data_IF_494681391554
#
_entry.id   IF_494681391554
#
_cell.length_a   1.000
_cell.length_b   1.000
_cell.length_c   1.000
_cell.angle_alpha   90.00
_cell.angle_beta   90.00
_cell.angle_gamma   90.00
#
_symmetry.space_group_name_H-M   'P 1'
#
loop_
_entity.id
_entity.type
_entity.pdbx_description
1 polymer ?
#
# COMPACT_ATOMS: atom_id res chain seq x y z
N UNK A 1 27.48 27.72 -4.47
CA UNK A 1 27.72 26.24 -5.72
C UNK A 1 28.60 25.17 -5.41
N UNK A 2 30.02 25.80 -4.10
CA UNK A 2 30.65 23.94 -4.20
C UNK A 2 30.02 23.08 -3.16
N UNK A 3 28.86 22.89 -2.22
CA UNK A 3 28.23 22.04 -1.74
C UNK A 3 27.24 21.47 -2.66
N UNK A 4 26.44 22.03 -3.64
CA UNK A 4 25.60 21.19 -4.61
C UNK A 4 26.02 19.94 -5.42
N UNK A 5 27.89 20.25 -5.44
CA UNK A 5 28.53 19.26 -6.51
C UNK A 5 29.14 18.23 -5.47
N UNK A 6 29.69 18.65 -4.56
CA UNK A 6 29.69 17.78 -3.68
C UNK A 6 28.66 16.67 -2.89
N UNK A 7 27.39 17.09 -2.71
CA UNK A 7 26.16 16.32 -2.67
C UNK A 7 25.59 15.66 -3.38
N UNK A 8 26.04 15.88 -4.98
CA UNK A 8 25.67 15.24 -6.08
C UNK A 8 26.88 14.13 -6.31
N UNK A 9 28.24 14.57 -5.91
CA UNK A 9 29.31 13.49 -5.94
C UNK A 9 28.87 12.22 -5.14
N UNK A 10 28.76 12.76 -3.71
CA UNK A 10 28.53 11.66 -2.72
C UNK A 10 27.01 11.08 -2.94
N UNK A 11 26.42 11.33 -3.57
CA UNK A 11 25.16 10.95 -3.96
C UNK A 11 25.07 10.10 -5.28
N UNK A 12 26.27 10.83 -6.48
CA UNK A 12 26.47 9.27 -7.21
C UNK A 12 27.39 8.45 -6.76
N UNK A 13 28.26 8.52 -5.61
CA UNK A 13 28.54 7.17 -4.86
C UNK A 13 28.02 6.14 -4.11
N UNK A 14 26.79 6.73 -3.70
CA UNK A 14 25.75 6.34 -3.15
C UNK A 14 24.93 5.49 -3.27
N UNK A 15 24.81 5.47 -4.78
CA UNK A 15 23.02 5.15 -5.69
C UNK A 15 22.38 5.80 -5.57
N UNK A 16 22.04 6.98 -4.97
CA UNK A 16 21.55 7.76 -4.85
C UNK A 16 20.10 8.52 -6.10
N UNK A 17 18.60 7.76 -5.69
CA UNK A 17 17.86 8.51 -6.44
C UNK A 17 17.01 9.37 -6.33
N UNK A 18 16.62 10.88 -7.31
CA UNK A 18 15.45 11.40 -6.98
C UNK A 18 14.33 11.05 -6.92
N UNK A 19 13.21 10.63 -6.07
CA UNK A 19 12.06 10.25 -6.58
C UNK A 19 10.66 11.77 -6.63
N UNK A 20 10.55 12.24 -7.87
CA UNK A 20 9.56 12.92 -8.20
C UNK A 20 8.27 11.90 -8.34
N UNK A 21 7.75 13.19 -7.15
CA UNK A 21 6.16 12.68 -7.38
C UNK A 21 5.12 13.63 -7.98
N UNK A 22 3.73 13.10 -8.63
CA UNK A 22 3.05 14.37 -9.68
C UNK A 22 2.33 15.87 -8.37
N UNK A 23 2.42 15.46 -7.36
CA UNK A 23 2.01 17.03 -6.95
C UNK A 23 3.31 17.58 -6.44
N UNK A 24 4.93 17.39 -7.23
CA UNK A 24 6.04 18.49 -7.24
C UNK A 24 6.72 18.67 -6.11
N UNK A 25 6.37 17.78 -5.30
CA UNK A 25 7.37 17.01 -4.34
C UNK A 25 8.38 16.02 -5.05
N UNK A 26 9.68 16.33 -4.19
CA UNK A 26 10.85 15.14 -4.02
C UNK A 26 11.25 14.74 -3.13
N UNK A 27 11.93 13.47 -3.06
CA UNK A 27 13.06 12.88 -2.24
C UNK A 27 13.83 11.80 -2.82
N UNK A 28 15.12 12.00 -1.62
CA UNK A 28 15.78 11.30 -2.34
C UNK A 28 15.84 9.92 -1.58
N UNK A 29 16.25 8.89 -2.37
CA UNK A 29 16.02 7.53 -1.74
C UNK A 29 17.34 6.54 -2.48
N UNK A 30 17.48 5.50 -1.63
CA UNK A 30 18.32 4.71 -2.35
C UNK A 30 18.07 4.02 -3.54
N UNK A 31 18.66 3.51 -4.41
CA UNK A 31 18.16 2.93 -5.67
C UNK A 31 17.66 1.38 -5.34
N UNK A 32 18.94 1.02 -4.12
CA UNK A 32 18.93 -0.47 -3.83
C UNK A 32 17.39 -0.72 -3.48
N UNK A 33 17.02 -0.37 -2.29
CA UNK A 33 15.63 -0.47 -1.99
C UNK A 33 14.80 -0.03 -2.41
N UNK A 34 15.02 0.38 -2.94
CA UNK A 34 13.44 1.16 -4.28
C UNK A 34 13.21 -0.24 -5.24
N UNK A 35 14.17 -0.54 -5.61
CA UNK A 35 14.46 -2.38 -6.74
C UNK A 35 13.89 -3.22 -5.78
N UNK A 36 14.49 -3.24 -4.54
CA UNK A 36 14.25 -4.20 -3.58
C UNK A 36 12.71 -4.05 -3.30
N UNK A 37 12.58 -3.64 -3.34
CA UNK A 37 11.01 -3.54 -2.27
C UNK A 37 9.81 -2.71 -3.59
N UNK A 38 10.26 -2.25 -4.63
CA UNK A 38 9.55 -1.98 -5.41
C UNK A 38 9.47 -2.43 -7.09
N UNK A 39 9.16 -3.47 -7.34
CA UNK A 39 9.86 -4.80 -8.30
C UNK A 39 9.58 -3.96 -10.01
N UNK A 40 8.14 -3.11 -9.85
CA UNK A 40 7.85 -2.28 -11.29
C UNK A 40 8.93 -1.42 -11.46
N UNK A 41 9.10 -0.66 -10.65
CA UNK A 41 9.94 0.33 -10.72
C UNK A 41 11.31 0.01 -11.18
N UNK A 42 11.44 -1.85 -11.50
CA UNK A 42 13.06 -1.96 -12.21
C UNK A 42 13.14 -1.75 -13.48
N UNK A 43 11.90 -1.56 -14.13
CA UNK A 43 11.58 -1.57 -15.50
C UNK A 43 11.51 -0.53 -16.22
N UNK A 44 11.59 0.97 -15.09
CA UNK A 44 11.21 2.46 -15.70
C UNK A 44 12.30 3.17 -14.98
N UNK A 45 13.12 2.53 -13.84
CA UNK A 45 14.24 3.67 -13.73
C UNK A 45 15.51 4.12 -14.12
N UNK A 46 15.62 4.46 -15.09
CA UNK A 46 16.90 4.77 -16.06
C UNK A 46 17.52 5.69 -15.62
N UNK A 47 18.30 5.82 -14.95
CA UNK A 47 19.76 7.01 -14.48
C UNK A 47 18.82 6.96 -13.10
N UNK A 48 19.08 8.29 -12.62
CA UNK A 48 18.65 8.85 -11.02
C UNK A 48 17.65 9.31 -10.77
N UNK A 49 16.54 9.50 -12.06
CA UNK A 49 15.03 10.36 -12.00
C UNK A 49 14.17 9.45 -11.95
N UNK A 50 13.12 9.23 -10.84
CA UNK A 50 12.15 8.33 -10.98
C UNK A 50 10.81 8.87 -10.93
N UNK A 51 10.27 9.31 -12.06
CA UNK A 51 8.98 10.00 -12.02
C UNK A 51 7.90 8.74 -11.90
N UNK A 52 7.44 9.17 -10.62
CA UNK A 52 6.41 8.59 -9.84
C UNK A 52 4.80 8.06 -10.58
N UNK A 53 4.20 9.52 -11.33
CA UNK A 53 3.41 9.57 -12.21
C UNK A 53 3.78 8.43 -13.22
N UNK A 54 4.80 8.49 -13.89
CA UNK A 54 4.53 7.64 -15.24
C UNK A 54 4.89 5.93 -14.71
N UNK A 55 4.74 5.44 -13.06
CA UNK A 55 4.62 3.78 -13.25
C UNK A 55 3.36 3.65 -12.44
N UNK A 56 2.13 4.58 -12.26
CA UNK A 56 0.74 4.66 -11.31
C UNK A 56 -0.22 4.59 -12.61
N UNK A 57 -1.18 3.28 -12.87
CA UNK A 57 -1.92 3.12 -13.91
C UNK A 57 -2.66 4.57 -13.65
N UNK A 58 -3.28 4.97 -14.79
CA UNK A 58 -4.37 6.19 -14.34
C UNK A 58 -5.81 5.92 -13.67
N UNK A 59 -6.24 4.48 -13.73
CA UNK A 59 -7.76 4.08 -12.84
C UNK A 59 -7.39 3.96 -11.29
N UNK A 60 -5.40 3.62 -11.15
CA UNK A 60 -5.34 3.78 -9.62
C UNK A 60 -4.50 4.74 -9.05
N UNK A 61 -4.70 6.28 -9.82
CA UNK A 61 -3.85 7.33 -10.01
C UNK A 61 -5.11 8.38 -9.11
N UNK A 62 -5.64 7.73 -7.74
CA UNK A 62 -6.84 8.53 -6.82
C UNK A 62 -5.90 9.31 -6.10
N UNK A 63 -6.67 10.36 -5.48
CA UNK A 63 -6.42 10.94 -4.67
C UNK A 63 -5.94 10.62 -3.41
N UNK A 64 -6.16 9.40 -3.04
CA UNK A 64 -5.52 8.73 -1.54
C UNK A 64 -4.38 8.37 -2.44
N UNK A 65 -4.27 7.23 -3.24
CA UNK A 65 -2.62 7.01 -3.79
C UNK A 65 -1.80 8.54 -3.96
N UNK A 66 -2.59 9.67 -4.32
CA UNK A 66 -1.31 10.82 -4.36
C UNK A 66 -1.50 11.52 -3.06
N UNK A 67 -2.30 11.31 -1.70
CA UNK A 67 -1.83 11.71 -0.50
C UNK A 67 -1.04 10.23 0.29
N UNK A 68 -0.82 9.16 0.13
CA UNK A 68 0.06 7.89 0.27
C UNK A 68 1.93 7.80 -0.56
N UNK A 69 1.74 8.61 -1.72
CA UNK A 69 3.05 8.51 -2.00
C UNK A 69 4.19 9.73 -1.28
N UNK A 70 3.63 10.30 -0.50
CA UNK A 70 5.07 11.34 0.35
C UNK A 70 5.00 10.26 1.45
N UNK A 71 4.09 9.87 2.18
CA UNK A 71 4.77 8.46 3.31
C UNK A 71 5.48 7.55 2.82
N UNK A 72 4.65 7.04 1.67
CA UNK A 72 6.26 5.72 1.52
C UNK A 72 7.37 6.04 0.66
N UNK A 73 7.55 7.46 -0.08
CA UNK A 73 8.96 7.39 -0.41
C UNK A 73 9.79 8.60 0.74
N UNK A 74 9.13 9.21 1.90
CA UNK A 74 9.35 9.62 2.74
C UNK A 74 9.77 8.57 3.82
N UNK A 75 9.47 6.95 4.34
CA UNK A 75 10.10 6.25 4.75
C UNK A 75 11.47 5.49 4.26
N UNK A 76 11.53 5.81 2.80
CA UNK A 76 12.73 5.59 2.08
C UNK A 76 13.79 6.07 2.21
N UNK A 77 13.19 7.95 2.47
CA UNK A 77 14.16 8.52 2.44
C UNK A 77 14.83 8.97 3.84
N UNK A 78 13.96 8.75 4.74
CA UNK A 78 14.67 8.58 6.01
C UNK A 78 14.73 6.84 6.54
N UNK A 79 14.79 6.09 5.90
CA UNK A 79 15.59 4.42 5.48
C UNK A 79 17.02 4.69 5.59
N UNK A 80 17.08 5.72 4.07
CA UNK A 80 18.61 5.86 3.73
C UNK A 80 19.66 7.12 4.54
N UNK A 81 18.54 7.92 5.23
CA UNK A 81 19.41 9.09 5.96
C UNK A 81 19.96 8.28 7.44
N UNK A 82 19.06 7.45 8.29
CA UNK A 82 18.68 7.35 9.30
C UNK A 82 19.11 5.55 9.81
N UNK A 83 19.46 4.69 8.62
CA UNK A 83 18.86 3.29 8.71
C UNK A 83 18.09 2.59 9.08
N UNK A 84 17.07 2.96 9.37
CA UNK A 84 15.66 2.81 10.25
C UNK A 84 15.12 2.11 9.28
N UNK A 85 14.55 0.96 9.30
CA UNK A 85 14.03 0.18 8.64
C UNK A 85 12.65 1.12 8.16
N UNK A 86 11.71 0.98 6.44
CA UNK A 86 10.90 1.73 6.19
C UNK A 86 9.78 1.22 6.88
N UNK A 87 8.59 1.58 7.14
CA UNK A 87 7.43 2.34 7.80
C UNK A 87 6.75 2.64 7.22
N UNK A 88 5.35 2.14 6.46
CA UNK A 88 4.60 2.61 5.78
C UNK A 88 3.35 3.21 6.40
N UNK A 89 3.13 3.07 7.37
CA UNK A 89 2.35 3.16 8.04
C UNK A 89 2.67 4.02 9.41
N UNK A 90 4.15 4.61 9.84
CA UNK A 90 4.55 5.36 11.32
C UNK A 90 3.39 6.85 11.50
N UNK A 91 2.74 7.32 10.21
CA UNK A 91 2.11 8.34 10.40
C UNK A 91 0.72 8.26 10.80
N UNK A 92 0.44 6.95 10.54
CA UNK A 92 -1.47 6.55 10.35
C UNK A 92 -1.04 5.84 12.40
N UNK A 93 -0.17 5.03 12.11
CA UNK A 93 -0.25 4.85 14.09
C UNK A 93 0.23 5.97 14.62
N UNK A 94 1.17 7.01 14.25
CA UNK A 94 0.76 7.57 15.03
C UNK A 94 -0.30 8.35 15.50
N UNK A 95 -1.35 8.80 14.49
CA UNK A 95 -2.57 9.34 14.38
C UNK A 95 -3.78 8.67 15.30
N UNK A 96 -3.79 7.72 14.99
CA UNK A 96 -4.74 6.21 15.72
C UNK A 96 -4.31 5.95 17.34
N UNK A 97 -2.75 6.45 17.78
CA UNK A 97 -2.59 6.09 18.77
C UNK A 97 -2.49 7.56 19.68
N UNK A 98 -2.67 8.86 19.35
CA UNK A 98 -2.20 9.90 19.76
C UNK A 98 -3.31 10.81 19.55
N UNK A 99 -4.53 9.87 19.55
CA UNK A 99 -5.63 11.24 18.84
C UNK A 99 -6.74 11.10 19.98
N UNK A 100 -7.30 12.40 20.17
CA UNK A 100 -8.17 12.81 21.10
C UNK A 100 -9.47 12.52 20.96
N UNK A 101 -9.51 12.42 19.30
CA UNK A 101 -10.75 12.49 18.37
C UNK A 101 -10.74 11.16 17.63
N UNK A 102 -10.76 9.43 18.59
CA UNK A 102 -10.48 8.32 18.10
C UNK A 102 -11.38 8.40 16.42
N UNK A 103 -12.49 8.84 16.38
CA UNK A 103 -13.63 8.38 14.85
C UNK A 103 -12.27 9.35 13.84
N UNK A 104 -12.08 10.37 14.08
CA UNK A 104 -11.66 11.29 12.79
C UNK A 104 -9.95 10.49 12.09
N UNK A 105 -9.23 10.04 13.65
CA UNK A 105 -7.88 9.53 13.35
C UNK A 105 -8.27 8.33 12.26
N UNK A 106 -9.27 7.41 12.50
CA UNK A 106 -9.43 5.83 11.86
C UNK A 106 -10.03 6.38 10.48
N UNK A 107 -10.46 7.32 10.11
CA UNK A 107 -10.71 7.44 8.50
C UNK A 107 -9.66 8.12 8.11
N UNK A 108 -8.75 8.99 8.87
CA UNK A 108 -7.41 9.16 8.36
C UNK A 108 -6.43 7.72 8.21
N UNK A 109 -6.38 6.82 8.80
CA UNK A 109 -5.80 5.43 9.19
C UNK A 109 -6.16 4.97 7.95
N UNK A 110 -7.49 4.71 7.41
CA UNK A 110 -8.18 3.71 6.70
C UNK A 110 -7.99 4.58 5.37
N UNK A 111 -8.20 5.61 4.91
CA UNK A 111 -7.65 6.21 4.03
C UNK A 111 -6.07 5.76 3.86
N UNK A 112 -5.14 6.09 4.37
CA UNK A 112 -3.71 5.89 4.22
C UNK A 112 -3.84 4.50 3.83
N UNK A 113 -4.39 3.41 4.66
CA UNK A 113 -4.07 1.75 4.39
C UNK A 113 -4.67 1.78 2.22
N UNK A 114 -5.60 2.21 2.35
CA UNK A 114 -6.38 2.41 0.93
C UNK A 114 -5.27 2.49 0.01
N UNK A 115 -4.82 4.04 0.03
CA UNK A 115 -3.92 4.80 -0.87
C UNK A 115 -2.80 3.63 -1.23
N UNK A 116 -2.01 3.09 0.18
CA UNK A 116 -0.93 2.09 0.09
C UNK A 116 -1.22 1.45 -0.96
N UNK A 117 -2.00 0.67 -0.41
CA UNK A 117 -2.64 -0.73 -1.11
C UNK A 117 -2.52 -0.47 -2.64
N UNK A 118 -3.39 0.86 -2.60
CA UNK A 118 -3.90 1.29 -4.50
C UNK A 118 -2.22 1.75 -4.86
N UNK A 119 -1.51 2.16 -4.33
CA UNK A 119 -0.05 2.70 -5.11
C UNK A 119 0.83 1.21 -5.16
N UNK A 120 0.45 0.92 -4.34
CA UNK A 120 1.60 -0.35 -4.39
C UNK A 120 0.57 -1.70 -5.47
N UNK A 121 -0.72 -1.41 -6.00
CA UNK A 121 -1.00 -2.89 -6.60
C UNK A 121 -0.04 -3.18 -7.45
N UNK A 122 0.09 -4.57 -7.96
CA UNK A 122 0.83 -5.23 -8.32
C UNK A 122 0.71 -5.08 -9.80
N UNK A 123 -0.17 -4.88 -10.64
CA UNK A 123 -0.90 -5.13 -11.91
C UNK A 123 -0.23 -3.34 -12.24
N UNK A 124 -0.98 -2.75 -11.40
CA UNK A 124 -1.17 -0.92 -12.23
C UNK A 124 -0.09 -0.24 -11.29
N UNK A 125 0.43 -0.30 -10.30
CA UNK A 125 1.76 0.13 -9.19
C UNK A 125 2.92 0.09 -8.69
N UNK A 126 3.29 0.18 -8.27
CA UNK A 126 5.04 0.40 -8.02
C UNK A 126 5.30 -1.04 -7.70
N UNK A 127 3.96 -1.93 -7.43
CA UNK A 127 4.28 -3.26 -6.56
C UNK A 127 5.03 -3.14 -5.41
N UNK A 128 4.85 -4.34 -4.77
CA UNK A 128 5.25 -5.04 -3.14
C UNK A 128 6.22 -5.62 -3.27
N UNK A 129 6.78 -5.84 -1.95
CA UNK A 129 7.78 -6.28 -1.91
C UNK A 129 7.60 -7.19 -0.77
N UNK A 130 7.65 -8.75 -0.33
CA UNK A 130 7.02 -9.18 0.99
C UNK A 130 7.46 -8.75 2.32
N UNK A 131 8.10 -7.86 2.22
CA UNK A 131 8.73 -6.75 3.73
C UNK A 131 7.50 -5.93 3.86
N UNK A 132 7.30 -5.31 3.00
CA UNK A 132 6.55 -3.82 2.50
C UNK A 132 5.02 -4.50 2.65
N UNK A 133 4.81 -5.92 2.25
CA UNK A 133 3.48 -6.48 2.52
C UNK A 133 3.26 -7.21 3.44
N UNK A 134 4.35 -7.05 4.25
CA UNK A 134 3.98 -8.00 6.14
C UNK A 134 3.71 -6.55 6.47
N UNK A 135 4.16 -5.36 6.47
CA UNK A 135 3.63 -4.09 7.31
C UNK A 135 2.38 -3.53 7.15
N UNK A 136 1.61 -4.13 5.63
CA UNK A 136 0.13 -3.94 5.01
C UNK A 136 -0.62 -4.92 6.26
N UNK A 137 0.15 -6.20 6.39
CA UNK A 137 -0.82 -7.24 7.08
C UNK A 137 -0.68 -7.06 8.68
N UNK A 138 0.45 -6.03 9.07
CA UNK A 138 0.63 -6.03 10.28
C UNK A 138 -0.47 -4.81 10.59
N UNK A 139 -0.27 -4.16 9.65
CA UNK A 139 -1.71 -2.48 9.79
C UNK A 139 -2.81 -2.25 9.74
N UNK A 140 -3.24 -3.56 9.23
CA UNK A 140 -5.00 -3.98 8.87
C UNK A 140 -5.06 -4.89 9.94
N UNK A 141 -4.54 -5.41 10.51
CA UNK A 141 -4.94 -5.89 11.72
C UNK A 141 -5.12 -5.01 13.02
N UNK A 142 -3.72 -4.31 13.07
CA UNK A 142 -3.93 -2.42 13.90
C UNK A 142 -5.12 -2.18 13.80
N UNK A 143 -5.32 -1.58 12.59
CA UNK A 143 -7.00 -1.07 12.32
C UNK A 143 -8.11 -1.62 12.87
N UNK A 144 -8.08 -3.04 12.52
CA UNK A 144 -8.58 -3.60 13.38
C UNK A 144 -9.24 -3.85 14.62
N UNK A 145 -8.14 -3.72 14.82
CA UNK A 145 -8.35 -4.37 16.62
C UNK A 145 -8.49 -2.21 17.51
N UNK A 146 -8.25 -0.97 16.56
CA UNK A 146 -8.70 -0.17 17.20
C UNK A 146 -9.83 0.32 17.00
N UNK A 147 -10.09 0.05 15.22
CA UNK A 147 -11.40 0.81 14.58
C UNK A 147 -12.99 0.21 15.49
N UNK A 148 -12.76 -0.52 16.56
CA UNK A 148 -14.33 -1.78 17.25
C UNK A 148 -15.27 -1.36 16.51
N UNK A 149 -15.15 -2.12 15.26
CA UNK A 149 -16.16 -1.95 14.17
C UNK A 149 -17.40 -2.01 14.20
N UNK A 150 -18.21 -1.15 14.76
CA UNK A 150 -19.18 -0.89 15.51
C UNK A 150 -20.44 -1.35 14.54
N UNK A 151 -21.83 -0.76 14.42
CA UNK A 151 -22.63 -0.81 13.13
C UNK A 151 -22.59 0.73 12.76
N UNK A 152 -21.11 1.23 12.32
CA UNK A 152 -21.04 2.17 11.52
C UNK A 152 -20.01 1.43 10.41
N UNK A 153 -19.98 1.95 8.82
CA UNK A 153 -18.78 1.85 8.68
C UNK A 153 -18.61 0.36 7.30
N UNK A 154 -19.73 -0.28 7.04
CA UNK A 154 -19.63 -0.85 5.38
C UNK A 154 -18.87 -0.61 4.65
N UNK A 155 -18.95 0.32 4.59
CA UNK A 155 -18.08 1.45 3.08
C UNK A 155 -16.38 1.68 3.67
N UNK A 156 -15.92 1.52 4.73
CA UNK A 156 -14.78 1.27 5.40
C UNK A 156 -14.04 -0.16 5.18
N UNK A 157 -15.12 -1.17 5.59
CA UNK A 157 -14.80 -2.19 5.22
C UNK A 157 -14.67 -2.89 4.21
N UNK A 158 -15.56 -1.99 3.19
CA UNK A 158 -15.40 -2.87 1.79
C UNK A 158 -14.18 -1.76 1.10
N UNK A 159 -14.11 -0.32 1.07
CA UNK A 159 -12.49 -0.28 0.86
C UNK A 159 -11.42 -0.92 1.24
N UNK A 160 -11.33 -1.12 2.76
CA UNK A 160 -9.92 -1.29 3.53
C UNK A 160 -10.08 -2.78 2.59
N UNK A 161 -11.05 -4.13 2.05
CA UNK A 161 -11.32 -5.41 1.66
C UNK A 161 -10.75 -4.81 -0.11
N UNK A 162 -11.48 -4.26 -0.69
CA UNK A 162 -11.38 -3.75 -2.24
C UNK A 162 -10.04 -3.36 -2.15
N UNK A 163 -9.26 -3.05 -1.88
CA UNK A 163 -7.81 -2.42 -1.76
C UNK A 163 -6.94 -3.28 -1.44
N UNK A 164 -6.99 -4.26 -0.31
CA UNK A 164 -6.44 -5.55 0.18
C UNK A 164 -5.99 -5.97 -0.88
N UNK A 165 -7.36 -6.52 -1.95
CA UNK A 165 -7.12 -7.20 -2.84
C UNK A 165 -6.42 -7.27 -4.44
N UNK A 166 -5.76 -5.82 -4.12
CA UNK A 166 -4.67 -5.71 -4.85
C UNK A 166 -3.53 -5.50 -4.91
N UNK A 167 -3.27 -6.11 -3.40
CA UNK A 167 -2.06 -6.59 -2.97
C UNK A 167 -1.85 -7.91 -2.25
N UNK A 168 -3.07 -8.34 -2.19
CA UNK A 168 -2.89 -9.54 -1.72
C UNK A 168 -1.92 -10.97 -2.38
N UNK A 169 -1.32 -12.03 -1.58
CA UNK A 169 -0.75 -13.05 -2.46
C UNK A 169 -1.46 -14.34 -1.46
N UNK A 170 -2.46 -15.40 -2.72
CA UNK A 170 -2.50 -16.53 -1.65
C UNK A 170 -1.52 -17.73 -1.64
N UNK A 171 -0.29 -17.51 -2.33
CA UNK A 171 0.99 -18.63 -1.52
C UNK A 171 1.73 -18.35 -0.41
N UNK A 172 1.23 -17.22 0.70
CA UNK A 172 1.83 -16.54 1.60
C UNK A 172 1.02 -16.79 2.78
N UNK A 173 1.29 -17.63 3.71
CA UNK A 173 0.42 -17.89 4.88
C UNK A 173 0.09 -16.84 5.66
N UNK A 174 0.40 -15.54 5.95
CA UNK A 174 0.30 -14.56 6.79
C UNK A 174 -0.74 -14.09 5.60
N UNK A 175 -0.40 -14.13 4.50
CA UNK A 175 -1.42 -13.60 4.08
C UNK A 175 -3.21 -13.98 3.98
N UNK A 176 -3.30 -15.26 4.25
CA UNK A 176 -4.49 -16.18 4.09
C UNK A 176 -4.94 -16.15 5.74
N UNK A 177 -4.01 -15.68 6.86
CA UNK A 177 -4.78 -15.55 7.51
C UNK A 177 -5.29 -14.17 8.03
N UNK A 178 -4.62 -13.12 7.63
CA UNK A 178 -5.12 -11.59 7.51
C UNK A 178 -6.32 -11.11 7.10
N UNK A 179 -6.45 -12.12 5.53
CA UNK A 179 -7.76 -12.41 4.58
C UNK A 179 -8.58 -12.90 5.07
N UNK A 180 -8.28 -14.20 6.54
CA UNK A 180 -9.36 -14.64 7.46
C UNK A 180 -10.17 -13.89 8.35
N UNK A 181 -8.68 -12.95 8.90
CA UNK A 181 -9.48 -12.09 10.44
C UNK A 181 -10.34 -10.99 9.09
N UNK A 182 -10.24 -10.60 8.19
CA UNK A 182 -10.95 -9.38 7.88
C UNK A 182 -12.19 -9.60 7.33
N UNK A 183 -12.21 -10.62 6.92
CA UNK A 183 -13.32 -11.40 6.23
C UNK A 183 -14.37 -11.84 7.35
N UNK A 184 -13.80 -12.27 8.39
CA UNK A 184 -14.35 -12.74 9.37
C UNK A 184 -14.74 -11.95 10.74
N UNK A 185 -14.82 -10.45 9.80
CA UNK A 185 -15.44 -9.33 10.62
C UNK A 185 -16.62 -8.69 9.72
N UNK A 186 -16.56 -8.77 8.92
CA UNK A 186 -17.58 -8.80 7.80
C UNK A 186 -18.54 -9.23 8.20
N UNK A 187 -20.00 -8.53 8.13
CA UNK A 187 -21.43 -9.45 8.07
C UNK A 187 -21.98 -9.91 7.02
N UNK A 188 -22.79 -10.84 7.23
CA UNK A 188 -23.25 -11.83 6.13
C UNK A 188 -23.97 -10.83 4.77
N UNK A 189 -24.25 -9.57 5.28
CA UNK A 189 -25.50 -8.90 4.18
C UNK A 189 -24.01 -8.12 3.49
N UNK A 190 -23.24 -7.44 4.12
CA UNK A 190 -22.02 -7.00 3.53
C UNK A 190 -21.35 -7.64 2.33
N UNK A 191 -20.89 -8.99 3.27
CA UNK A 191 -20.21 -10.24 2.14
C UNK A 191 -21.37 -10.64 1.04
N UNK A 192 -22.43 -10.55 1.08
CA UNK A 192 -22.75 -10.86 -0.27
C UNK A 192 -22.86 -10.17 -1.10
N UNK A 193 -22.48 -8.50 -0.66
CA UNK A 193 -22.68 -7.43 -1.64
C UNK A 193 -21.21 -7.42 -1.95
N UNK A 194 -19.98 -7.87 -1.63
CA UNK A 194 -18.50 -8.10 -1.59
C UNK A 194 -18.35 -9.08 -2.52
N UNK A 195 -18.98 -10.00 -2.51
CA UNK A 195 -19.38 -11.01 -3.86
C UNK A 195 -19.77 -10.73 -4.89
N UNK A 196 -20.67 -9.49 -4.88
CA UNK A 196 -21.48 -9.50 -5.90
C UNK A 196 -20.10 -8.11 -6.89
N UNK A 197 -19.49 -7.65 -5.90
CA UNK A 197 -18.58 -6.88 -6.65
C UNK A 197 -17.33 -7.42 -6.73
N UNK A 198 -16.69 -8.47 -6.22
CA UNK A 198 -15.93 -9.42 -6.41
C UNK A 198 -16.06 -10.06 -7.75
N UNK A 199 -17.32 -10.48 -8.27
CA UNK A 199 -17.62 -11.00 -9.33
C UNK A 199 -17.64 -10.41 -10.24
N UNK A 200 -18.05 -9.43 -10.26
CA UNK A 200 -17.99 -8.17 -11.50
C UNK A 200 -16.89 -7.51 -12.03
N UNK A 201 -15.56 -7.89 -11.26
CA UNK A 201 -14.02 -7.63 -11.24
C UNK A 201 -13.66 -8.90 -11.80
N UNK A 202 -14.02 -10.05 -11.39
CA UNK A 202 -14.00 -10.89 -12.09
C UNK A 202 -13.98 -11.37 -13.62
N UNK A 203 -15.13 -10.82 -14.16
CA UNK A 203 -15.50 -10.48 -15.37
C UNK A 203 -14.45 -9.67 -16.12
N UNK A 204 -13.87 -8.65 -15.74
CA UNK A 204 -12.76 -7.89 -16.21
C UNK A 204 -10.98 -8.08 -16.15
N UNK A 205 -11.01 -8.75 -14.81
CA UNK A 205 -9.52 -9.03 -14.55
C UNK A 205 -9.31 -10.74 -15.37
N UNK A 206 -7.84 -10.47 -15.43
CA UNK A 206 -7.43 -11.91 -16.03
C UNK A 206 -7.61 -13.41 -15.25
N UNK A 207 -7.03 -14.55 -15.76
CA UNK A 207 -7.37 -15.83 -13.86
C UNK A 207 -6.23 -15.67 -13.35
N UNK A 208 -5.34 -14.76 -13.96
CA UNK A 208 -3.87 -14.76 -13.27
C UNK A 208 -4.07 -13.51 -11.83
N UNK A 209 -5.05 -12.99 -11.44
CA UNK A 209 -5.03 -10.94 -11.00
C UNK A 209 -5.11 -11.54 -9.41
N UNK A 210 -4.81 -10.86 -8.51
CA UNK A 210 -5.00 -10.70 -7.62
C UNK A 210 -6.36 -10.86 -6.85
N UNK A 211 -7.24 -9.87 -7.30
CA UNK A 211 -8.47 -10.32 -7.33
C UNK A 211 -9.28 -11.88 -7.70
N UNK A 212 -8.90 -12.18 -8.68
CA UNK A 212 -8.96 -14.12 -9.12
C UNK A 212 -8.22 -14.81 -7.43
N UNK A 213 -7.17 -14.39 -7.25
CA UNK A 213 -6.59 -15.14 -5.74
C UNK A 213 -7.04 -15.09 -5.11
N UNK A 214 -7.20 -14.09 -4.53
CA UNK A 214 -8.29 -13.87 -3.53
C UNK A 214 -9.84 -14.16 -3.65
N UNK A 215 -10.61 -14.70 -4.78
CA UNK A 215 -11.76 -15.02 -4.73
C UNK A 215 -11.74 -17.03 -4.51
N UNK A 216 -10.73 -17.74 -4.83
CA UNK A 216 -9.85 -19.01 -4.67
C UNK A 216 -9.74 -18.76 -3.34
N UNK A 217 -9.14 -18.22 -2.91
CA UNK A 217 -8.92 -18.51 -1.42
C UNK A 217 -9.84 -18.40 -1.05
N UNK A 218 -10.91 -17.42 -0.35
CA UNK A 218 -12.14 -17.60 0.21
C UNK A 218 -12.97 -18.73 0.13
N UNK A 219 -13.43 -19.42 -1.36
CA UNK A 219 -13.59 -20.06 -1.87
C UNK A 219 -13.01 -21.51 -0.74
N UNK A 220 -11.96 -21.80 -1.01
CA UNK A 220 -10.76 -22.88 -0.47
C UNK A 220 -10.70 -23.06 0.70
N UNK A 221 -11.08 -21.37 1.53
CA UNK A 221 -11.14 -21.46 3.05
C UNK A 221 -12.88 -21.82 3.73
N UNK A 222 -13.65 -22.21 2.65
CA UNK A 222 -15.00 -22.77 2.95
C UNK A 222 -15.64 -21.20 3.13
N UNK A 223 -15.50 -19.85 3.30
CA UNK A 223 -15.96 -18.39 3.29
C UNK A 223 -16.83 -18.08 2.59
N UNK A 224 -17.52 -18.38 1.58
CA UNK A 224 -17.77 -17.89 0.34
C UNK A 224 -19.04 -19.31 -0.39
#
# INVERSE_FOLDING_TARGET
MLSQQLEFEIARQDGAVEVQLPQGLAYVCNRADLLEHLPNVRHRLVGRVLRVGDLIARPNRTALVVDALPHIFRGFELHRTTGLKVDLFERARNHLHNGRNVDEFLVHAVNAFIGVCEALDSEGGLGCSDDLLGQIDEFVVELKEEANFGPWNYRALEGLFAAYSKVFRSNMPRHMYTLRALWGTIDIKLRARLMTELGRELDRHSQKSNIQAMYRALSDMNMI
#
